data_IF_852264794328
#
_entry.id   IF_852264794328
#
_cell.length_a   1.000
_cell.length_b   1.000
_cell.length_c   1.000
_cell.angle_alpha   90.00
_cell.angle_beta   90.00
_cell.angle_gamma   90.00
#
_symmetry.space_group_name_H-M   'P 1'
#
loop_
_entity.id
_entity.type
_entity.pdbx_description
1 polymer ?
#
# COMPACT_ATOMS: atom_id res chain seq x y z
N UNK A 1 -23.12 7.41 -6.03
CA UNK A 1 -22.27 7.94 -4.68
C UNK A 1 -21.13 6.76 -5.10
N UNK A 2 -20.00 6.93 -5.09
CA UNK A 2 -19.02 5.90 -4.87
C UNK A 2 -19.23 5.78 -3.21
N UNK A 3 -19.14 5.08 -2.49
CA UNK A 3 -18.77 4.56 -0.96
C UNK A 3 -17.08 5.85 -0.52
N UNK A 4 -17.41 6.21 0.41
CA UNK A 4 -16.17 6.82 0.39
C UNK A 4 -15.00 5.53 1.32
N UNK A 5 -13.98 5.73 0.92
CA UNK A 5 -13.20 4.56 1.08
C UNK A 5 -12.87 5.05 2.88
N UNK A 6 -12.67 4.33 3.97
CA UNK A 6 -12.29 5.13 4.81
C UNK A 6 -11.29 3.87 5.22
N UNK A 7 -11.00 3.02 5.20
CA UNK A 7 -9.73 2.46 5.25
C UNK A 7 -9.57 1.26 3.75
N UNK A 8 -8.19 0.74 3.90
CA UNK A 8 -7.96 -0.34 3.60
C UNK A 8 -7.04 -0.93 3.96
N UNK A 9 -7.45 -2.82 3.16
CA UNK A 9 -6.61 -3.77 4.23
C UNK A 9 -5.98 -4.71 3.21
N UNK A 10 -4.31 -4.94 3.61
CA UNK A 10 -3.84 -6.09 2.36
C UNK A 10 -3.63 -7.50 3.39
N UNK A 11 -4.35 -8.34 2.54
CA UNK A 11 -4.49 -9.42 3.26
C UNK A 11 -2.66 -10.37 2.75
N UNK A 12 -2.28 -11.00 3.37
CA UNK A 12 -1.48 -11.67 3.22
C UNK A 12 -1.94 -12.81 1.87
N UNK A 13 -0.81 -13.47 1.58
CA UNK A 13 -1.28 -14.40 0.14
C UNK A 13 -1.85 -15.65 0.65
N UNK A 14 -2.99 -15.59 0.01
CA UNK A 14 -4.02 -16.87 0.22
C UNK A 14 -4.70 -16.58 1.85
N UNK A 15 -4.66 -15.57 2.20
CA UNK A 15 -5.59 -15.06 3.35
C UNK A 15 -6.82 -14.04 3.17
N UNK A 16 -7.17 -13.70 2.28
CA UNK A 16 -8.68 -13.03 1.91
C UNK A 16 -9.68 -13.05 3.02
N UNK A 17 -9.65 -14.72 2.99
CA UNK A 17 -10.94 -14.94 3.62
C UNK A 17 -11.32 -14.63 5.17
N UNK A 18 -10.37 -14.60 6.16
CA UNK A 18 -10.27 -14.93 7.54
C UNK A 18 -9.92 -13.30 7.63
N UNK A 19 -9.18 -12.05 6.76
CA UNK A 19 -9.87 -10.91 6.88
C UNK A 19 -10.25 -10.39 5.89
N UNK A 20 -11.70 -11.07 5.51
CA UNK A 20 -12.88 -10.15 5.39
C UNK A 20 -13.58 -10.73 5.96
N UNK A 21 -13.52 -11.49 6.88
CA UNK A 21 -14.17 -11.95 8.63
C UNK A 21 -14.22 -10.91 9.47
N UNK A 22 -12.97 -10.13 9.40
CA UNK A 22 -12.72 -9.43 10.34
C UNK A 22 -13.15 -8.21 10.02
N UNK A 23 -13.46 -7.65 8.65
CA UNK A 23 -13.72 -6.35 8.34
C UNK A 23 -14.99 -6.06 7.78
N UNK A 24 -15.86 -4.98 8.43
CA UNK A 24 -17.17 -4.56 8.38
C UNK A 24 -17.11 -3.24 6.75
N UNK A 25 -18.03 -3.36 6.71
CA UNK A 25 -17.87 -2.36 5.35
C UNK A 25 -17.80 -2.22 4.44
N UNK A 26 -17.04 -3.82 4.08
CA UNK A 26 -16.38 -3.88 2.76
C UNK A 26 -17.10 -3.44 1.48
N UNK A 27 -16.59 -2.57 0.98
CA UNK A 27 -16.84 -1.89 -0.34
C UNK A 27 -16.78 -2.81 -1.93
N UNK A 28 -15.27 -2.98 -1.69
CA UNK A 28 -14.70 -3.62 -2.42
C UNK A 28 -13.42 -4.89 -2.43
N UNK A 29 -13.02 -5.72 -3.26
CA UNK A 29 -11.74 -6.25 -2.92
C UNK A 29 -11.05 -6.24 -4.25
N UNK A 30 -9.91 -5.51 -4.52
CA UNK A 30 -9.20 -5.75 -5.28
C UNK A 30 -7.61 -6.32 -5.35
N UNK A 31 -7.63 -7.75 -5.78
CA UNK A 31 -6.99 -8.64 -5.61
C UNK A 31 -6.79 -9.37 -4.08
N UNK A 32 -5.73 -9.06 -3.27
CA UNK A 32 -5.72 -9.20 -1.61
C UNK A 32 -5.79 -8.08 -1.01
N UNK A 33 -6.27 -6.36 -1.54
CA UNK A 33 -6.74 -4.97 -1.07
C UNK A 33 -7.90 -4.92 -0.74
N UNK A 34 -8.19 -5.39 0.40
CA UNK A 34 -10.02 -5.07 0.66
C UNK A 34 -10.20 -3.49 1.01
N UNK A 35 -11.16 -2.82 0.53
CA UNK A 35 -11.73 -1.21 1.01
C UNK A 35 -12.88 -1.29 1.48
N UNK A 36 -13.09 -0.27 2.72
CA UNK A 36 -13.96 -0.72 3.34
C UNK A 36 -14.49 1.18 3.68
N UNK A 37 -16.02 1.14 3.29
CA UNK A 37 -16.24 2.38 4.32
C UNK A 37 -16.49 2.93 5.75
N UNK A 38 -15.65 1.92 6.38
CA UNK A 38 -16.06 2.55 7.86
C UNK A 38 -14.62 2.77 8.24
N UNK A 39 -13.97 3.60 9.48
CA UNK A 39 -12.61 3.80 9.85
C UNK A 39 -11.96 2.50 10.29
N UNK A 40 -10.62 2.65 10.21
CA UNK A 40 -9.47 1.43 10.44
C UNK A 40 -10.03 1.06 11.61
N UNK A 41 -9.71 -0.09 12.10
CA UNK A 41 -9.60 -0.86 12.62
C UNK A 41 -8.28 -1.97 12.90
N UNK A 42 -8.21 -2.47 14.12
CA UNK A 42 -6.72 -2.90 13.98
C UNK A 42 -7.40 -4.35 13.69
N UNK A 43 -7.24 -5.49 12.03
CA UNK A 43 -7.21 -6.59 11.81
C UNK A 43 -6.13 -7.35 11.97
N UNK A 44 -6.33 -8.53 12.28
CA UNK A 44 -5.46 -9.18 12.82
C UNK A 44 -4.67 -10.32 11.73
N UNK A 45 -5.43 -10.35 10.44
CA UNK A 45 -5.01 -11.34 9.69
C UNK A 45 -4.54 -9.78 8.27
N UNK A 46 -4.63 -9.03 8.84
CA UNK A 46 -4.03 -7.29 7.68
C UNK A 46 -2.16 -7.71 7.53
N UNK A 47 -2.20 -7.92 6.59
CA UNK A 47 -0.33 -7.89 6.24
C UNK A 47 -0.02 -6.33 6.27
N UNK A 48 -0.80 -5.58 6.15
CA UNK A 48 -0.47 -4.08 6.06
C UNK A 48 -2.04 -3.47 6.06
N UNK A 49 -2.17 -2.44 6.96
CA UNK A 49 -3.80 -1.72 7.43
C UNK A 49 -3.12 -0.31 6.48
N UNK A 50 -3.93 0.60 5.40
CA UNK A 50 -3.94 1.70 4.91
C UNK A 50 -4.94 2.69 5.86
N UNK A 51 -4.41 3.35 6.69
CA UNK A 51 -5.46 4.61 7.87
C UNK A 51 -5.61 5.52 6.73
N UNK A 52 -7.03 6.31 6.69
CA UNK A 52 -7.36 6.77 6.16
C UNK A 52 -7.23 7.53 4.89
N UNK A 53 -7.13 6.57 3.73
CA UNK A 53 -6.74 6.45 2.56
C UNK A 53 -7.22 7.90 1.74
N UNK A 54 -6.79 8.07 1.11
CA UNK A 54 -7.25 9.27 0.05
C UNK A 54 -7.65 8.78 -1.29
N UNK A 55 -8.15 9.55 -1.71
CA UNK A 55 -8.09 8.99 -3.27
C UNK A 55 -8.28 10.48 -3.88
N UNK A 56 -7.61 10.32 -4.97
CA UNK A 56 -6.62 11.18 -5.55
C UNK A 56 -6.70 11.58 -6.87
N UNK A 57 -7.16 12.27 -7.27
CA UNK A 57 -7.58 11.89 -9.33
C UNK A 57 -6.13 12.75 -9.72
N UNK A 58 -5.86 11.48 -10.90
CA UNK A 58 -4.09 12.13 -11.68
C UNK A 58 -4.78 12.46 -13.24
N UNK A 59 -3.68 13.28 -13.85
CA UNK A 59 -4.13 13.80 -15.34
C UNK A 59 -3.25 12.97 -16.43
N UNK A 60 -2.03 12.28 -15.54
CA UNK A 60 -1.12 11.68 -16.04
C UNK A 60 -0.31 11.31 -14.89
N UNK A 61 1.07 10.60 -15.92
CA UNK A 61 2.25 10.14 -14.89
C UNK A 61 3.04 10.80 -14.24
N UNK A 62 3.56 11.91 -14.57
CA UNK A 62 4.02 12.94 -14.32
C UNK A 62 3.25 13.83 -13.17
N UNK A 63 1.90 14.28 -13.23
CA UNK A 63 0.99 14.87 -12.38
C UNK A 63 1.14 13.85 -10.92
N UNK A 64 0.31 12.43 -11.21
CA UNK A 64 0.29 11.41 -10.52
C UNK A 64 1.98 11.46 -9.43
N UNK A 65 2.82 11.50 -9.91
CA UNK A 65 4.35 11.74 -9.14
C UNK A 65 4.34 12.54 -8.39
N UNK A 66 3.60 13.86 -8.82
CA UNK A 66 3.77 15.09 -8.09
C UNK A 66 2.89 15.31 -7.23
N UNK A 67 1.99 14.69 -7.47
CA UNK A 67 0.65 14.81 -5.89
C UNK A 67 1.54 13.87 -5.12
N UNK A 68 1.68 12.53 -5.42
CA UNK A 68 2.16 11.70 -4.25
C UNK A 68 3.53 11.71 -3.32
N UNK A 69 4.20 12.91 -4.04
CA UNK A 69 5.92 13.33 -3.60
C UNK A 69 5.35 14.81 -2.64
N UNK A 70 4.35 15.66 -2.76
CA UNK A 70 3.61 16.62 -2.13
C UNK A 70 3.09 16.09 -0.77
N UNK A 71 2.38 15.14 -0.83
CA UNK A 71 1.69 14.60 0.32
C UNK A 71 3.06 13.71 1.60
N UNK A 72 3.93 12.73 0.58
CA UNK A 72 4.98 12.54 0.99
C UNK A 72 5.93 11.79 0.48
N UNK A 73 7.77 11.51 1.05
CA UNK A 73 8.49 10.90 0.16
C UNK A 73 8.79 9.41 0.52
N UNK A 74 8.12 8.79 1.22
CA UNK A 74 8.29 7.68 1.49
C UNK A 74 7.05 6.56 1.22
N UNK A 75 7.31 6.11 -0.38
CA UNK A 75 5.47 5.53 -1.10
C UNK A 75 6.29 3.86 -1.49
N UNK A 76 5.29 3.19 -1.22
CA UNK A 76 5.48 1.33 -2.07
C UNK A 76 4.12 1.46 -2.67
N UNK A 77 4.72 0.80 -3.79
CA UNK A 77 3.42 0.67 -4.57
C UNK A 77 2.98 -0.73 -4.58
N UNK A 78 1.20 -0.64 -4.35
CA UNK A 78 1.08 -2.25 -4.27
C UNK A 78 0.12 -2.42 -6.21
N UNK A 79 0.69 -3.17 -6.59
CA UNK A 79 0.12 -3.35 -8.06
C UNK A 79 -0.80 -4.22 -8.44
N UNK A 80 -2.00 -4.40 -8.18
CA UNK A 80 -2.84 -5.43 -8.60
C UNK A 80 -3.57 -4.63 -10.17
N UNK A 81 -3.47 -3.80 -10.65
CA UNK A 81 -3.99 -3.56 -12.20
C UNK A 81 -3.00 -2.28 -12.70
N UNK A 82 -3.53 -2.04 -13.64
CA UNK A 82 -2.62 -1.11 -14.70
C UNK A 82 -0.70 -1.23 -14.47
N UNK A 83 -0.21 -2.53 -14.50
CA UNK A 83 1.15 -2.98 -13.57
C UNK A 83 1.86 -1.42 -14.54
N UNK A 84 1.99 -1.40 -15.67
CA UNK A 84 3.12 -0.87 -16.21
C UNK A 84 2.67 0.85 -16.17
N UNK A 85 1.88 1.35 -15.90
CA UNK A 85 1.32 2.85 -15.60
C UNK A 85 1.45 2.89 -14.24
N UNK A 86 1.18 1.96 -13.23
CA UNK A 86 1.68 2.09 -12.00
C UNK A 86 3.33 2.03 -11.97
N UNK A 87 3.87 0.99 -12.81
CA UNK A 87 5.57 1.09 -12.40
C UNK A 87 6.07 2.27 -13.17
N UNK A 88 5.44 3.05 -14.15
CA UNK A 88 6.01 4.28 -14.58
C UNK A 88 5.77 5.47 -13.70
N UNK A 89 5.15 5.77 -12.96
CA UNK A 89 5.05 6.26 -11.90
C UNK A 89 5.62 6.24 -10.54
N UNK A 90 5.73 5.01 -10.17
CA UNK A 90 6.91 4.39 -9.25
C UNK A 90 8.10 5.24 -9.66
N UNK A 91 8.50 4.84 -11.14
CA UNK A 91 9.86 5.12 -11.82
C UNK A 91 10.04 6.67 -11.34
N UNK A 92 9.19 7.38 -11.74
CA UNK A 92 8.96 8.93 -11.57
C UNK A 92 9.46 9.45 -9.76
N UNK A 93 8.51 8.41 -8.81
CA UNK A 93 8.91 8.84 -7.16
C UNK A 93 10.32 8.82 -7.30
N UNK A 94 10.97 9.83 -6.01
CA UNK A 94 12.07 9.81 -5.75
C UNK A 94 12.24 9.07 -4.12
N UNK A 95 11.32 8.06 -4.29
CA UNK A 95 11.38 6.91 -3.51
C UNK A 95 12.29 6.18 -3.01
N UNK A 96 12.42 6.04 -1.41
CA UNK A 96 13.81 5.17 -0.98
C UNK A 96 14.11 3.90 -1.71
N UNK A 97 14.75 3.46 -2.59
CA UNK A 97 14.52 2.04 -2.39
C UNK A 97 14.55 1.27 -1.34
N UNK A 98 13.31 -0.15 -1.00
CA UNK A 98 13.86 -1.27 -0.21
C UNK A 98 14.75 -1.18 0.24
N UNK A 99 15.50 -1.33 1.36
CA UNK A 99 16.83 -1.99 1.97
C UNK A 99 16.81 -3.48 2.04
N UNK A 100 17.55 -4.08 1.62
CA UNK A 100 17.27 -5.56 2.12
C UNK A 100 17.98 -5.41 3.75
N UNK A 101 16.93 -6.40 4.56
CA UNK A 101 17.96 -6.80 5.64
C UNK A 101 18.72 -7.34 5.76
N UNK A 102 19.80 -6.67 6.84
CA UNK A 102 20.63 -8.31 7.17
C UNK A 102 20.67 -8.42 9.04
N UNK A 103 20.31 -9.40 9.30
CA UNK A 103 20.11 -9.60 11.00
C UNK A 103 21.18 -10.05 11.49
N UNK A 104 21.20 -9.35 12.70
CA UNK A 104 20.13 -8.45 13.19
C UNK A 104 19.53 -7.21 12.76
N UNK A 105 18.42 -6.98 12.27
CA UNK A 105 18.09 -5.89 11.61
C UNK A 105 17.17 -4.60 12.99
N UNK A 106 17.87 -3.60 12.81
CA UNK A 106 17.28 -2.28 13.25
C UNK A 106 16.50 -1.72 12.26
N UNK A 107 14.88 -1.43 12.72
CA UNK A 107 14.09 -1.06 12.03
C UNK A 107 14.30 0.40 11.72
N UNK A 108 14.03 0.74 10.94
CA UNK A 108 13.73 2.27 10.38
C UNK A 108 12.86 3.14 10.69
N UNK A 109 12.17 4.08 12.13
CA UNK A 109 10.91 4.21 12.27
C UNK A 109 10.78 5.53 11.20
N UNK A 110 10.93 5.52 10.14
CA UNK A 110 10.66 6.41 9.13
C UNK A 110 8.90 6.00 8.21
N UNK A 111 7.59 6.48 8.64
CA UNK A 111 6.71 6.19 8.22
C UNK A 111 7.17 5.78 6.57
N UNK A 112 6.24 4.26 6.36
CA UNK A 112 6.00 4.17 5.12
C UNK A 112 4.91 3.84 4.18
N UNK A 113 4.31 5.20 3.30
CA UNK A 113 2.73 4.98 2.91
C UNK A 113 3.05 4.03 2.33
N UNK A 114 1.54 3.69 1.49
CA UNK A 114 1.55 2.66 0.82
C UNK A 114 0.31 3.36 -0.50
N UNK A 115 0.15 3.10 -1.94
CA UNK A 115 -0.54 3.37 -2.70
C UNK A 115 -0.68 2.46 -3.97
N UNK A 116 -1.77 2.73 -4.84
CA UNK A 116 -2.19 1.62 -6.08
C UNK A 116 -2.99 2.83 -6.92
N UNK A 117 -2.88 1.91 -7.87
CA UNK A 117 -3.93 2.83 -9.15
C UNK A 117 -5.59 1.58 -9.22
N UNK A 118 -6.57 2.72 -8.49
CA UNK A 118 -7.85 1.91 -8.72
C UNK A 118 -8.66 2.08 -10.71
N UNK A 119 -7.89 2.97 -10.60
CA UNK A 119 -7.84 2.95 -12.20
C UNK A 119 -7.11 4.02 -13.33
N UNK A 120 -7.00 4.35 -14.49
CA UNK A 120 -6.31 4.53 -15.04
C UNK A 120 -5.98 6.63 -14.38
N UNK A 121 -6.96 7.04 -14.09
CA UNK A 121 -6.97 8.47 -13.81
C UNK A 121 -6.94 8.43 -11.92
N UNK A 122 -7.09 7.40 -10.94
CA UNK A 122 -7.48 7.67 -9.95
C UNK A 122 -6.57 6.68 -8.84
N UNK A 123 -5.93 7.33 -8.23
CA UNK A 123 -4.91 7.19 -7.34
C UNK A 123 -5.65 6.60 -5.77
N UNK A 124 -5.41 5.42 -5.20
CA UNK A 124 -5.78 5.43 -3.96
C UNK A 124 -4.26 5.18 -2.63
N UNK A 125 -4.33 6.18 -2.06
CA UNK A 125 -2.52 6.36 -1.14
C UNK A 125 -3.46 6.33 0.25
N UNK A 126 -2.50 6.07 1.10
CA UNK A 126 -2.43 6.08 2.63
C UNK A 126 -0.67 6.21 3.02
N UNK A 127 -0.66 7.65 3.44
CA UNK A 127 0.49 7.80 4.03
C UNK A 127 0.78 7.25 5.56
N UNK A 128 -0.27 6.54 6.52
CA UNK A 128 -0.04 6.27 7.65
C UNK A 128 -0.37 4.68 7.54
N UNK A 129 0.64 3.87 7.34
CA UNK A 129 0.17 2.44 7.26
C UNK A 129 0.61 1.65 8.41
N UNK A 130 0.53 0.88 8.88
CA UNK A 130 0.43 -0.19 9.98
C UNK A 130 1.84 -0.57 10.07
N UNK A 131 2.51 -1.45 8.59
CA UNK A 131 3.40 -1.76 8.64
C UNK A 131 4.92 -0.78 8.23
N UNK A 132 5.77 -0.84 8.73
CA UNK A 132 7.02 -0.39 7.95
C UNK A 132 7.85 -1.01 6.72
N UNK A 133 7.51 -2.21 6.73
CA UNK A 133 7.92 -2.86 5.75
C UNK A 133 7.03 -2.71 4.35
N UNK A 134 7.63 -2.73 2.97
CA UNK A 134 7.09 -2.63 1.66
C UNK A 134 5.68 -3.48 1.45
N UNK A 135 4.23 -3.28 1.70
CA UNK A 135 3.45 -3.96 1.34
C UNK A 135 3.60 -5.02 2.72
N UNK A 136 3.84 -4.52 3.43
CA UNK A 136 4.08 -5.93 4.72
C UNK A 136 5.11 -7.30 4.62
N UNK A 137 5.83 -6.99 3.53
CA UNK A 137 6.66 -8.08 3.59
C UNK A 137 8.18 -7.65 3.54
N UNK A 138 8.48 -7.89 4.93
CA UNK A 138 10.35 -7.84 4.83
C UNK A 138 11.40 -8.43 3.84
N UNK A 139 12.30 -8.08 3.35
CA UNK A 139 13.27 -8.54 2.36
C UNK A 139 14.63 -8.82 2.97
N UNK A 140 15.29 -9.62 2.90
CA UNK A 140 16.60 -10.34 3.49
C UNK A 140 17.05 -10.44 2.59
N UNK A 141 18.72 -9.94 2.67
CA UNK A 141 19.56 -10.84 2.29
C UNK A 141 19.68 -12.48 2.82
N UNK A 142 19.32 -13.25 2.24
CA UNK A 142 20.10 -14.71 2.49
C UNK A 142 21.15 -14.82 2.30
N UNK A 143 22.08 -15.47 3.79
CA UNK A 143 23.04 -16.03 3.91
C UNK A 143 23.15 -17.46 3.01
N UNK A 144 23.85 -17.64 2.24
CA UNK A 144 24.33 -18.73 1.24
C UNK A 144 24.99 -19.73 1.90
N UNK A 145 25.29 -19.89 3.21
CA UNK A 145 26.33 -20.72 4.24
C UNK A 145 25.39 -21.53 4.76
N UNK A 146 25.09 -22.58 4.94
CA UNK A 146 24.58 -23.40 5.96
C UNK A 146 25.56 -24.31 6.09
#
# INVERSE_FOLDING_TARGET
MIAEIQSAYLAPEGLNEPLLKEIEGVIAVQDRLILSNQPFINAYWAQNIWKNPKIIPIDSINDAAKKLESNQRNWCLYSFTLHRRAKLIEEKLNSRKPKLLTFPATLSGDPLGSWCLLDENTILASADCTSPFPNGKPAFIEDKSG
#
